data_IF_504420536613
#
_entry.id   IF_504420536613
#
_cell.length_a   1.000
_cell.length_b   1.000
_cell.length_c   1.000
_cell.angle_alpha   90.00
_cell.angle_beta   90.00
_cell.angle_gamma   90.00
#
_symmetry.space_group_name_H-M   'P 1'
#
loop_
_entity.id
_entity.type
_entity.pdbx_description
1 polymer ?
#
# COMPACT_ATOMS: atom_id res chain seq x y z
N UNK A 1 11.21 7.03 -29.56
CA UNK A 1 11.09 6.09 -28.83
C UNK A 1 12.14 5.62 -27.63
N UNK A 2 12.11 5.81 -26.04
CA UNK A 2 13.87 5.43 -25.82
C UNK A 2 13.82 4.12 -25.43
N UNK A 3 15.26 4.20 -25.49
CA UNK A 3 15.60 2.65 -25.92
C UNK A 3 15.95 2.12 -24.26
N UNK A 4 16.49 2.86 -23.25
CA UNK A 4 17.48 2.27 -22.28
C UNK A 4 16.47 4.02 -21.26
N UNK A 5 16.99 3.48 -20.09
CA UNK A 5 17.17 3.92 -19.06
C UNK A 5 18.31 3.78 -17.79
N UNK A 6 18.69 5.23 -17.48
CA UNK A 6 19.75 5.45 -16.60
C UNK A 6 18.61 6.45 -15.30
N UNK A 7 18.67 6.00 -14.04
CA UNK A 7 17.81 6.72 -13.65
C UNK A 7 19.14 8.20 -12.38
N UNK A 8 20.08 7.37 -12.14
CA UNK A 8 21.00 8.10 -11.34
C UNK A 8 22.41 8.03 -11.79
N UNK A 9 22.97 9.45 -11.92
CA UNK A 9 24.18 9.56 -12.19
C UNK A 9 25.45 8.67 -11.74
N UNK A 10 25.27 8.08 -10.37
CA UNK A 10 25.70 7.08 -9.89
C UNK A 10 26.10 5.75 -10.48
N UNK A 11 24.66 5.21 -11.33
CA UNK A 11 24.64 4.51 -11.57
C UNK A 11 25.57 3.66 -13.06
N UNK A 12 26.28 2.30 -12.60
CA UNK A 12 26.84 1.62 -13.70
C UNK A 12 26.50 0.56 -14.15
N UNK A 13 24.74 0.13 -14.13
CA UNK A 13 24.20 -0.29 -14.75
C UNK A 13 22.93 0.64 -15.71
N UNK A 14 22.44 -0.23 -17.07
CA UNK A 14 21.69 0.77 -17.74
C UNK A 14 20.59 -0.32 -17.81
N UNK A 15 19.46 0.33 -18.17
CA UNK A 15 18.11 -0.45 -17.74
C UNK A 15 17.81 -0.66 -19.34
N UNK A 16 17.61 -1.66 -20.09
CA UNK A 16 16.71 -1.62 -21.43
C UNK A 16 15.47 -1.97 -21.34
N UNK A 17 14.68 -0.89 -22.01
CA UNK A 17 13.72 -0.99 -22.34
C UNK A 17 12.94 -1.48 -23.02
N UNK A 18 13.54 -2.18 -24.13
CA UNK A 18 13.15 -2.76 -25.00
C UNK A 18 14.47 -3.95 -25.47
N UNK A 19 14.10 -5.06 -25.97
CA UNK A 19 14.69 -5.78 -26.56
C UNK A 19 16.04 -5.48 -27.38
N UNK A 20 17.65 -5.23 -26.92
CA UNK A 20 18.42 -4.94 -27.61
C UNK A 20 19.45 -5.84 -28.13
N UNK A 21 20.04 -6.14 -29.24
CA UNK A 21 20.66 -7.23 -29.40
C UNK A 21 22.29 -7.15 -29.53
N UNK A 22 22.75 -8.22 -29.88
CA UNK A 22 24.61 -8.02 -29.30
C UNK A 22 24.80 -7.46 -30.72
N UNK A 23 26.13 -6.16 -30.43
CA UNK A 23 26.53 -5.82 -31.16
C UNK A 23 25.79 -4.19 -31.65
N UNK A 24 24.57 -3.75 -30.88
CA UNK A 24 23.95 -2.70 -30.94
C UNK A 24 24.76 -1.18 -30.28
N UNK A 25 24.68 -0.62 -30.74
CA UNK A 25 25.62 0.62 -30.10
C UNK A 25 24.64 1.75 -29.62
N UNK A 26 24.76 1.81 -28.46
CA UNK A 26 24.08 2.45 -26.98
C UNK A 26 24.37 3.51 -26.94
N UNK A 27 23.63 4.62 -27.10
CA UNK A 27 24.30 6.48 -26.74
C UNK A 27 23.97 6.52 -25.22
N UNK A 28 24.81 6.99 -24.13
CA UNK A 28 24.21 7.07 -22.76
C UNK A 28 25.19 8.49 -22.60
N UNK A 29 24.80 9.79 -22.19
CA UNK A 29 25.09 10.62 -21.65
C UNK A 29 26.54 10.69 -22.39
N UNK A 30 26.63 10.98 -23.76
CA UNK A 30 27.52 11.13 -24.33
C UNK A 30 28.97 10.06 -24.67
N UNK A 31 28.59 8.53 -23.66
CA UNK A 31 29.22 7.53 -24.29
C UNK A 31 28.63 6.47 -25.44
N UNK A 32 29.56 6.31 -25.61
CA UNK A 32 29.33 5.01 -26.90
C UNK A 32 29.34 4.03 -26.40
N UNK A 33 28.43 2.76 -26.19
CA UNK A 33 28.53 1.57 -25.23
C UNK A 33 28.09 0.59 -26.30
N UNK A 34 29.07 -0.54 -26.63
CA UNK A 34 28.53 -1.91 -27.63
C UNK A 34 28.21 -2.69 -26.98
N UNK A 35 27.11 -3.42 -27.04
CA UNK A 35 26.49 -4.60 -26.28
C UNK A 35 27.35 -6.16 -26.56
N UNK A 36 27.70 -6.17 -25.86
CA UNK A 36 28.67 -7.77 -26.06
C UNK A 36 27.68 -9.30 -26.33
N UNK A 37 26.44 -9.07 -25.67
CA UNK A 37 25.54 -9.83 -25.30
C UNK A 37 24.08 -9.15 -25.91
N UNK A 38 23.10 -9.95 -26.05
CA UNK A 38 21.87 -9.75 -26.11
C UNK A 38 21.26 -9.29 -24.86
N UNK A 39 20.42 -8.59 -24.77
CA UNK A 39 19.93 -7.92 -23.61
C UNK A 39 18.23 -7.62 -23.70
N UNK A 40 18.00 -8.70 -23.27
CA UNK A 40 15.99 -8.06 -23.22
C UNK A 40 15.26 -7.51 -22.60
N UNK A 41 14.02 -7.11 -22.95
CA UNK A 41 13.84 -5.57 -22.49
C UNK A 41 13.76 -5.83 -20.78
N UNK A 42 13.59 -4.95 -19.96
CA UNK A 42 13.31 -5.15 -18.28
C UNK A 42 14.71 -5.16 -17.77
N UNK A 43 16.07 -6.15 -18.55
CA UNK A 43 16.94 -6.76 -18.58
C UNK A 43 18.13 -5.41 -18.11
N UNK A 44 19.42 -5.58 -17.30
CA UNK A 44 20.44 -4.41 -17.31
C UNK A 44 21.50 -5.06 -17.78
N UNK A 45 22.07 -3.82 -18.46
CA UNK A 45 23.96 -4.01 -18.70
C UNK A 45 24.84 -3.22 -18.26
N UNK A 46 26.08 -3.18 -18.12
CA UNK A 46 26.89 -2.67 -17.82
C UNK A 46 27.22 -1.36 -18.63
N UNK A 47 27.67 -0.25 -17.74
CA UNK A 47 27.93 1.18 -18.63
C UNK A 47 29.44 0.96 -18.57
N UNK A 48 30.09 0.34 -18.04
CA UNK A 48 31.66 0.40 -17.40
C UNK A 48 32.14 -1.32 -17.75
N UNK A 49 33.38 -1.32 -17.63
CA UNK A 49 33.82 -2.63 -17.32
C UNK A 49 33.58 -2.88 -15.57
N UNK A 50 33.47 -3.75 -14.71
CA UNK A 50 33.79 -4.15 -13.24
C UNK A 50 34.01 -5.25 -13.70
N UNK A 51 35.02 -5.30 -12.06
CA UNK A 51 35.95 -6.14 -12.32
C UNK A 51 35.43 -7.31 -11.04
N UNK A 52 35.99 -8.26 -10.86
CA UNK A 52 35.42 -9.51 -9.66
C UNK A 52 35.53 -8.66 -8.91
N UNK A 53 34.43 -9.02 -7.65
CA UNK A 53 34.22 -8.46 -6.65
C UNK A 53 33.90 -6.81 -6.38
N UNK A 54 33.51 -6.15 -7.49
CA UNK A 54 32.87 -4.69 -7.91
C UNK A 54 31.48 -4.78 -7.94
N UNK A 55 31.54 -3.48 -7.28
CA UNK A 55 30.02 -3.13 -6.88
C UNK A 55 29.52 -2.82 -8.01
N UNK A 56 28.20 -3.46 -8.55
CA UNK A 56 27.20 -2.57 -9.65
C UNK A 56 25.73 -1.81 -8.57
N UNK A 57 25.75 -0.81 -9.13
CA UNK A 57 25.01 0.20 -8.24
C UNK A 57 23.90 0.42 -9.56
N UNK A 58 22.58 0.88 -9.17
CA UNK A 58 21.26 0.95 -9.46
C UNK A 58 20.31 1.74 -8.95
N UNK A 59 19.77 2.57 -9.02
CA UNK A 59 19.50 3.62 -8.39
C UNK A 59 19.55 4.56 -7.75
N UNK A 60 21.50 4.69 -7.75
CA UNK A 60 22.41 5.64 -6.67
C UNK A 60 22.46 4.58 -5.74
N UNK A 61 22.07 2.95 -6.11
CA UNK A 61 22.70 2.79 -4.21
C UNK A 61 23.18 1.54 -4.61
N UNK A 62 24.46 0.29 -4.71
CA UNK A 62 24.58 -0.80 -4.33
C UNK A 62 23.30 -2.07 -4.40
N UNK A 63 23.53 -2.47 -5.86
CA UNK A 63 22.76 -3.79 -5.69
C UNK A 63 23.17 -5.20 -5.77
N UNK A 64 24.38 -5.33 -6.36
CA UNK A 64 25.23 -6.02 -6.14
C UNK A 64 26.59 -6.48 -6.34
N UNK A 65 27.21 -7.71 -6.47
CA UNK A 65 28.49 -7.78 -6.55
C UNK A 65 29.06 -8.58 -7.56
N UNK A 66 30.01 -8.15 -8.60
CA UNK A 66 30.49 -8.91 -9.78
C UNK A 66 31.27 -10.54 -8.86
N UNK A 67 30.82 -11.49 -9.42
CA UNK A 67 31.56 -12.55 -8.79
C UNK A 67 32.09 -13.19 -10.23
N UNK A 68 32.44 -12.63 -11.62
CA UNK A 68 33.13 -12.56 -12.84
C UNK A 68 33.19 -10.86 -13.29
N UNK A 69 34.34 -11.16 -14.00
CA UNK A 69 34.81 -9.75 -14.82
C UNK A 69 33.63 -9.24 -15.64
N UNK A 70 32.78 -8.24 -15.65
CA UNK A 70 31.92 -7.83 -16.58
C UNK A 70 32.47 -6.66 -17.49
N UNK A 71 32.42 -7.01 -18.90
CA UNK A 71 32.50 -6.07 -19.52
C UNK A 71 31.92 -4.77 -19.88
N UNK A 72 31.86 -3.95 -20.78
CA UNK A 72 31.02 -2.78 -20.93
C UNK A 72 29.94 -2.98 -21.84
N UNK A 73 28.83 -3.11 -21.55
CA UNK A 73 27.58 -3.29 -22.67
C UNK A 73 27.49 -5.02 -22.06
N UNK A 74 27.75 -5.68 -21.37
CA UNK A 74 27.40 -6.92 -20.45
C UNK A 74 26.33 -6.87 -20.34
N UNK A 75 25.44 -8.12 -20.30
CA UNK A 75 23.87 -8.23 -19.27
C UNK A 75 24.63 -8.91 -18.02
N UNK A 76 23.93 -8.06 -17.47
CA UNK A 76 23.33 -8.83 -15.66
C UNK A 76 22.88 -9.92 -15.79
N UNK A 77 23.24 -10.76 -14.89
CA UNK A 77 22.41 -12.47 -14.74
C UNK A 77 22.88 -12.60 -13.31
N UNK A 78 22.39 -13.38 -13.04
CA UNK A 78 22.47 -13.90 -11.55
C UNK A 78 23.70 -15.37 -11.37
N UNK A 79 24.37 -14.99 -12.72
CA UNK A 79 25.29 -15.94 -13.01
C UNK A 79 26.78 -15.21 -12.47
N UNK A 80 26.69 -13.87 -13.01
CA UNK A 80 28.21 -12.98 -13.18
C UNK A 80 27.82 -11.80 -12.22
N UNK A 81 26.64 -11.63 -11.52
CA UNK A 81 26.80 -10.80 -10.23
C UNK A 81 25.67 -11.21 -9.06
N UNK A 82 25.75 -11.37 -7.77
CA UNK A 82 25.50 -11.48 -6.75
C UNK A 82 24.82 -10.73 -6.01
N UNK A 83 23.58 -10.65 -5.05
CA UNK A 83 23.08 -9.59 -3.88
C UNK A 83 23.94 -9.37 -3.37
N UNK A 84 24.19 -7.52 -3.52
CA UNK A 84 24.87 -7.29 -2.33
C UNK A 84 24.34 -5.74 -1.58
N UNK A 85 24.45 -5.75 -0.37
CA UNK A 85 23.69 -4.29 -0.19
C UNK A 85 24.53 -3.60 1.11
N UNK A 86 24.55 -2.69 0.75
CA UNK A 86 25.78 -2.14 1.68
C UNK A 86 25.14 -1.89 2.69
N UNK A 87 26.24 -2.51 3.94
CA UNK A 87 25.92 -2.36 5.68
C UNK A 87 25.56 -0.96 6.09
N UNK A 88 24.59 -0.39 7.07
CA UNK A 88 24.21 0.28 7.25
C UNK A 88 24.83 0.59 8.25
N UNK A 89 26.20 1.73 7.96
CA UNK A 89 27.09 2.31 9.28
C UNK A 89 26.52 3.27 9.87
N UNK A 90 26.18 3.43 10.95
CA UNK A 90 25.55 4.58 12.06
C UNK A 90 26.59 5.28 12.71
N UNK A 91 27.51 4.90 12.43
CA UNK A 91 28.64 5.46 13.57
C UNK A 91 29.15 6.70 13.58
N UNK A 92 28.97 7.19 12.34
CA UNK A 92 28.57 9.14 11.83
C UNK A 92 27.08 9.38 11.68
N UNK A 93 26.60 8.69 12.13
CA UNK A 93 25.14 9.10 12.15
C UNK A 93 24.91 10.41 12.71
N UNK A 94 24.69 11.67 12.43
CA UNK A 94 24.30 12.75 12.40
C UNK A 94 22.96 12.63 13.45
N UNK A 95 22.15 13.14 14.34
CA UNK A 95 21.25 12.96 15.09
C UNK A 95 20.14 13.78 14.29
N UNK A 96 19.29 13.30 13.19
CA UNK A 96 18.50 14.37 12.63
C UNK A 96 17.76 14.94 13.72
N UNK A 97 17.92 16.60 13.12
CA UNK A 97 16.84 17.68 14.05
C UNK A 97 15.67 18.13 13.01
N UNK A 98 14.89 17.66 13.22
CA UNK A 98 13.26 17.94 12.73
C UNK A 98 13.18 19.33 13.20
N UNK A 99 13.30 19.70 11.62
CA UNK A 99 13.04 21.39 11.49
C UNK A 99 11.30 21.49 10.96
N UNK A 100 10.18 22.16 11.57
CA UNK A 100 8.97 22.16 11.12
C UNK A 100 9.07 23.21 9.88
N UNK A 101 8.54 22.42 8.86
CA UNK A 101 8.18 23.46 7.40
C UNK A 101 7.40 24.87 7.63
N UNK A 102 7.81 25.97 6.87
CA UNK A 102 7.24 26.68 7.10
C UNK A 102 5.38 26.78 6.55
N UNK A 103 4.27 26.72 7.01
CA UNK A 103 3.22 26.69 7.04
C UNK A 103 2.44 27.66 6.98
N UNK A 104 3.08 28.86 7.20
CA UNK A 104 2.17 30.42 7.35
C UNK A 104 1.14 30.74 6.47
N UNK A 105 1.50 30.82 5.36
CA UNK A 105 0.74 30.56 4.33
C UNK A 105 -0.58 30.03 4.32
N UNK A 106 -0.87 28.86 4.68
CA UNK A 106 -2.15 28.53 4.72
C UNK A 106 -2.52 28.20 6.47
N UNK A 107 -1.71 29.31 7.12
CA UNK A 107 -2.19 29.28 8.83
C UNK A 107 -3.60 29.69 9.01
N UNK A 108 -3.92 30.49 8.35
CA UNK A 108 -6.02 31.13 8.38
C UNK A 108 -6.78 30.18 7.05
N UNK A 109 -6.28 28.98 6.64
CA UNK A 109 -7.43 28.11 5.86
C UNK A 109 -7.95 27.21 6.93
N UNK A 110 -9.54 27.68 6.68
CA UNK A 110 -10.32 26.22 7.62
C UNK A 110 -10.87 25.50 6.30
N UNK A 111 -11.38 24.76 6.97
CA UNK A 111 -12.30 23.80 6.37
C UNK A 111 -13.16 23.39 7.20
N UNK A 112 -14.55 22.61 7.05
CA UNK A 112 -15.45 22.07 7.55
C UNK A 112 -15.02 20.60 7.79
N UNK A 113 -15.05 20.41 9.29
CA UNK A 113 -14.73 18.92 9.94
C UNK A 113 -15.78 18.50 10.51
N UNK A 114 -15.64 17.06 11.13
CA UNK A 114 -16.31 16.47 12.23
C UNK A 114 -16.23 16.63 13.14
N UNK A 115 -16.37 17.11 14.29
CA UNK A 115 -15.84 17.64 15.42
C UNK A 115 -16.58 16.33 16.60
N UNK A 116 -15.28 15.42 17.01
CA UNK A 116 -15.74 14.52 17.93
C UNK A 116 -15.77 14.25 19.35
N UNK A 117 -16.70 13.83 20.11
CA UNK A 117 -17.16 13.97 21.35
C UNK A 117 -15.47 14.45 22.49
N UNK A 118 -14.25 13.93 21.91
CA UNK A 118 -12.89 14.26 22.88
C UNK A 118 -12.42 15.43 22.38
N UNK A 119 -13.15 15.72 21.14
CA UNK A 119 -12.74 16.95 20.96
C UNK A 119 -11.55 17.07 19.86
N UNK A 120 -11.41 15.74 18.82
CA UNK A 120 -10.78 15.37 17.82
C UNK A 120 -11.63 15.82 16.68
N UNK A 121 -10.49 16.39 15.49
CA UNK A 121 -11.40 16.83 14.01
C UNK A 121 -11.22 15.40 13.29
N UNK A 122 -12.30 14.97 12.46
CA UNK A 122 -12.20 14.77 11.43
C UNK A 122 -12.32 15.18 10.10
N UNK A 123 -11.33 15.07 9.12
CA UNK A 123 -11.49 15.71 7.79
C UNK A 123 -12.79 15.27 6.70
N UNK A 124 -13.52 13.67 7.41
CA UNK A 124 -14.33 12.67 6.57
C UNK A 124 -15.13 11.95 7.76
N UNK A 125 -16.16 11.12 6.98
CA UNK A 125 -17.17 10.57 8.28
C UNK A 125 -17.13 9.13 7.50
N UNK A 126 -16.34 7.90 7.50
CA UNK A 126 -16.60 6.60 7.24
C UNK A 126 -17.10 5.93 8.25
N UNK A 127 -17.72 5.21 7.57
CA UNK A 127 -18.23 3.83 8.37
C UNK A 127 -17.08 2.52 8.04
N UNK A 128 -16.98 2.05 8.91
CA UNK A 128 -15.85 0.88 8.70
C UNK A 128 -16.21 -0.36 8.99
N UNK A 129 -15.83 -0.99 8.31
CA UNK A 129 -16.13 -2.77 8.07
C UNK A 129 -14.81 -3.33 8.48
N UNK A 130 -14.46 -4.33 9.78
CA UNK A 130 -13.36 -4.90 9.90
C UNK A 130 -13.76 -6.11 10.29
N UNK A 131 -13.00 -7.37 9.58
CA UNK A 131 -12.89 -8.29 9.85
C UNK A 131 -11.87 -8.51 10.80
N UNK A 132 -11.66 -9.44 11.95
CA UNK A 132 -10.90 -9.54 12.87
C UNK A 132 -10.07 -10.94 12.28
N UNK A 133 -10.34 -11.32 11.64
CA UNK A 133 -9.94 -12.64 10.77
C UNK A 133 -9.25 -12.65 9.18
N UNK A 134 -9.16 -12.91 8.33
CA UNK A 134 -8.78 -12.96 6.84
C UNK A 134 -9.42 -13.92 6.22
N UNK A 135 -10.27 -14.74 6.87
CA UNK A 135 -11.30 -15.90 6.37
C UNK A 135 -12.74 -14.85 6.35
N UNK A 136 -12.57 -13.20 6.75
CA UNK A 136 -14.07 -12.94 6.62
C UNK A 136 -13.59 -11.48 5.83
N UNK A 137 -12.46 -11.30 5.22
CA UNK A 137 -12.18 -10.96 4.41
C UNK A 137 -13.48 -10.20 3.32
N UNK A 138 -13.50 -11.85 2.45
CA UNK A 138 -14.69 -11.67 1.36
C UNK A 138 -16.11 -11.53 1.92
N UNK A 139 -16.42 -11.32 3.35
CA UNK A 139 -17.91 -11.14 3.32
C UNK A 139 -17.52 -9.36 3.89
N UNK A 140 -16.67 -8.92 4.61
CA UNK A 140 -16.32 -7.23 4.68
C UNK A 140 -16.78 -6.82 3.13
N UNK A 141 -15.63 -7.49 2.33
CA UNK A 141 -15.83 -6.53 1.10
C UNK A 141 -16.86 -6.79 0.32
N UNK A 142 -18.13 -8.07 0.53
CA UNK A 142 -19.35 -8.36 -0.23
C UNK A 142 -19.88 -7.09 0.64
N UNK A 143 -20.08 -7.04 2.08
CA UNK A 143 -20.93 -6.09 2.44
C UNK A 143 -20.64 -4.70 2.51
N UNK A 144 -19.74 -4.44 2.08
CA UNK A 144 -19.14 -2.84 1.96
C UNK A 144 -19.62 -2.61 0.25
N UNK A 145 -19.37 -3.58 -0.65
CA UNK A 145 -19.64 -3.31 -1.99
C UNK A 145 -21.87 -3.33 -2.05
N UNK A 146 -21.95 -4.08 -1.32
CA UNK A 146 -23.53 -4.16 -1.47
C UNK A 146 -24.21 -2.61 -0.78
N UNK A 147 -23.46 -2.38 0.44
CA UNK A 147 -24.30 -1.17 0.88
C UNK A 147 -23.18 0.25 0.24
N UNK A 148 -22.43 0.18 -0.39
CA UNK A 148 -22.15 1.52 -1.07
C UNK A 148 -23.03 1.41 -2.46
N UNK A 149 -23.18 0.51 -3.20
CA UNK A 149 -24.58 0.52 -4.09
C UNK A 149 -25.55 0.74 -3.71
N UNK A 150 -26.46 0.14 -2.71
CA UNK A 150 -27.72 0.41 -2.17
C UNK A 150 -28.00 1.82 -1.75
N UNK A 151 -26.79 2.33 -0.89
CA UNK A 151 -26.99 3.82 -0.23
C UNK A 151 -26.62 5.06 -0.89
N UNK A 152 -25.87 4.33 -2.46
CA UNK A 152 -25.80 5.47 -2.92
C UNK A 152 -24.78 6.03 -3.20
N UNK A 153 -23.28 5.43 -2.18
CA UNK A 153 -22.21 5.72 -1.92
C UNK A 153 -21.00 5.25 -3.08
N UNK A 154 -21.36 3.91 -3.72
CA UNK A 154 -20.90 3.57 -5.03
C UNK A 154 -20.39 4.81 -5.57
N UNK A 155 -19.70 5.41 -6.01
CA UNK A 155 -18.83 6.26 -7.54
C UNK A 155 -18.00 5.22 -8.25
N UNK A 156 -18.46 4.38 -8.96
CA UNK A 156 -17.73 3.23 -9.62
C UNK A 156 -17.65 4.39 -11.07
N UNK A 157 -16.08 5.04 -10.96
CA UNK A 157 -15.80 5.64 -12.39
C UNK A 157 -15.61 4.36 -13.57
N UNK A 158 -15.46 2.92 -13.18
CA UNK A 158 -14.92 2.41 -13.87
C UNK A 158 -16.15 1.87 -15.07
N UNK A 159 -16.51 1.44 -14.01
CA UNK A 159 -17.94 1.19 -14.51
C UNK A 159 -19.19 2.37 -15.33
N UNK A 160 -19.18 3.51 -14.77
CA UNK A 160 -19.48 4.51 -15.48
C UNK A 160 -18.59 4.87 -17.24
N UNK A 161 -17.27 4.86 -17.08
CA UNK A 161 -16.48 4.58 -18.20
C UNK A 161 -17.09 3.60 -19.08
N UNK A 162 -17.22 2.25 -18.62
CA UNK A 162 -17.57 0.91 -19.28
C UNK A 162 -18.70 1.45 -20.07
N UNK A 163 -19.85 2.08 -19.44
CA UNK A 163 -21.55 1.73 -19.83
C UNK A 163 -21.19 3.10 -20.92
N UNK A 164 -20.22 4.02 -20.93
CA UNK A 164 -20.43 5.46 -21.68
C UNK A 164 -19.61 4.52 -23.05
N UNK A 165 -18.78 3.59 -23.32
CA UNK A 165 -18.32 3.02 -24.27
C UNK A 165 -19.59 2.35 -25.15
N UNK A 166 -20.70 2.02 -24.34
CA UNK A 166 -21.60 1.27 -25.31
C UNK A 166 -23.20 2.00 -25.25
N UNK A 167 -22.85 3.52 -25.30
CA UNK A 167 -23.83 4.24 -25.25
C UNK A 167 -24.64 4.73 -24.42
N UNK A 168 -24.48 3.95 -22.93
CA UNK A 168 -25.15 4.30 -21.80
C UNK A 168 -24.75 5.63 -21.08
N UNK A 169 -25.75 6.01 -20.84
CA UNK A 169 -26.06 7.40 -19.61
C UNK A 169 -25.76 7.37 -18.19
N UNK A 170 -24.97 8.11 -17.75
CA UNK A 170 -24.89 7.84 -16.13
C UNK A 170 -25.71 7.66 -15.60
N UNK A 171 -26.11 6.24 -14.66
CA UNK A 171 -27.36 6.64 -13.45
C UNK A 171 -26.89 7.84 -13.12
N UNK A 172 -28.66 8.45 -12.33
CA UNK A 172 -28.32 9.28 -11.36
C UNK A 172 -27.90 9.01 -9.94
N UNK A 173 -27.09 9.35 -9.44
CA UNK A 173 -26.50 8.99 -8.31
C UNK A 173 -28.00 8.67 -7.31
N UNK A 174 -27.86 7.89 -6.37
CA UNK A 174 -29.41 7.34 -5.43
C UNK A 174 -29.30 8.32 -4.11
N UNK A 175 -30.31 8.71 -3.71
CA UNK A 175 -30.37 9.56 -2.39
C UNK A 175 -29.51 8.65 -1.55
N UNK A 176 -28.41 9.37 -0.94
CA UNK A 176 -27.48 9.18 0.35
C UNK A 176 -28.69 8.89 1.62
N UNK A 177 -29.29 8.17 2.29
CA UNK A 177 -29.99 8.11 3.60
C UNK A 177 -29.42 8.57 4.83
N UNK A 178 -27.95 8.42 4.46
CA UNK A 178 -27.47 8.77 5.39
C UNK A 178 -26.10 10.14 5.22
N UNK A 179 -26.62 11.30 4.88
CA UNK A 179 -26.25 12.58 4.06
C UNK A 179 -24.66 12.83 4.79
N UNK A 180 -24.70 12.61 6.35
CA UNK A 180 -23.60 12.94 6.80
C UNK A 180 -22.10 11.61 6.76
N UNK A 181 -22.49 10.44 6.28
CA UNK A 181 -21.35 9.67 6.07
C UNK A 181 -20.72 9.97 4.41
N UNK A 182 -19.21 9.83 4.53
CA UNK A 182 -18.57 9.61 3.41
C UNK A 182 -18.36 8.70 2.64
N UNK A 183 -18.78 7.61 2.97
CA UNK A 183 -18.26 6.55 2.36
C UNK A 183 -18.77 5.36 2.98
N UNK A 184 -18.46 4.00 2.88
CA UNK A 184 -17.99 2.81 3.10
C UNK A 184 -16.54 2.36 3.42
N UNK A 185 -16.00 1.88 4.14
CA UNK A 185 -13.94 1.21 3.86
C UNK A 185 -14.35 -0.19 4.52
N UNK A 186 -13.41 -0.68 3.88
CA UNK A 186 -13.70 -2.48 4.45
C UNK A 186 -11.95 -2.45 4.40
N UNK A 187 -11.47 -2.90 5.99
CA UNK A 187 -9.95 -2.97 6.00
C UNK A 187 -9.65 -4.22 6.06
N UNK A 188 -9.21 -4.91 5.20
CA UNK A 188 -8.76 -6.58 5.23
C UNK A 188 -7.04 -6.36 5.28
N UNK A 189 -7.35 -7.62 5.87
CA UNK A 189 -5.57 -7.98 6.31
C UNK A 189 -5.24 -9.87 6.23
N UNK A 190 -4.01 -10.05 6.31
CA UNK A 190 -4.24 -11.52 5.97
C UNK A 190 -3.88 -12.36 7.27
N UNK A 191 -3.90 -11.95 8.54
CA UNK A 191 -3.46 -11.70 9.95
C UNK A 191 -5.06 -12.52 10.55
N UNK A 192 -5.08 -12.70 12.04
CA UNK A 192 -6.09 -12.94 12.75
C UNK A 192 -6.47 -14.51 13.33
N UNK A 193 -5.72 -15.63 12.51
CA UNK A 193 -6.13 -17.23 12.67
C UNK A 193 -4.96 -17.57 13.20
N UNK A 194 -3.65 -17.83 12.02
CA UNK A 194 -2.72 -18.35 12.23
C UNK A 194 -1.46 -16.91 12.77
N UNK A 195 -0.24 -17.21 13.51
CA UNK A 195 0.95 -16.88 14.27
C UNK A 195 0.50 -16.82 15.35
N UNK A 196 0.93 -15.71 16.15
CA UNK A 196 1.34 -16.07 18.09
C UNK A 196 0.27 -15.35 18.34
N UNK A 197 0.08 -15.68 19.41
CA UNK A 197 -0.86 -14.37 20.61
C UNK A 197 -0.54 -13.15 20.62
N UNK A 198 0.77 -12.54 20.03
CA UNK A 198 1.85 -11.42 20.26
C UNK A 198 1.29 -10.67 18.91
N UNK A 199 1.03 -11.93 17.90
CA UNK A 199 0.19 -11.16 16.45
C UNK A 199 -1.12 -10.76 16.17
N UNK A 200 -2.00 -11.62 17.11
CA UNK A 200 -3.29 -11.45 17.27
C UNK A 200 -3.48 -10.59 18.23
N UNK A 201 -2.95 -9.60 19.26
CA UNK A 201 -2.64 -8.47 19.91
C UNK A 201 -2.24 -7.91 19.03
N UNK A 202 -1.22 -7.63 18.02
CA UNK A 202 -0.79 -6.40 17.46
C UNK A 202 -1.78 -5.98 16.49
N UNK A 203 -2.67 -6.92 15.99
CA UNK A 203 -3.50 -7.14 14.56
C UNK A 203 -5.12 -6.35 15.70
N UNK A 204 -5.02 -6.71 16.81
CA UNK A 204 -6.22 -6.17 17.27
C UNK A 204 -5.63 -4.63 18.15
N UNK A 205 -4.78 -4.24 17.70
CA UNK A 205 -4.46 -3.05 18.79
C UNK A 205 -4.29 -1.91 17.02
N UNK A 206 -3.86 -2.65 15.89
CA UNK A 206 -3.87 -1.84 14.82
C UNK A 206 -5.24 -1.49 14.00
N UNK A 207 -6.14 -2.83 14.68
CA UNK A 207 -7.32 -2.03 13.84
C UNK A 207 -8.25 -1.24 14.76
N UNK A 208 -7.97 -1.17 16.25
CA UNK A 208 -8.02 -0.49 17.26
C UNK A 208 -7.84 1.00 16.79
N UNK A 209 -6.51 1.13 16.36
CA UNK A 209 -6.45 2.41 16.25
C UNK A 209 -7.18 3.30 14.67
N UNK A 210 -7.18 2.34 13.89
CA UNK A 210 -8.14 2.31 12.66
C UNK A 210 -9.59 2.96 12.98
N UNK A 211 -10.11 1.88 14.16
CA UNK A 211 -11.48 2.27 14.68
C UNK A 211 -11.69 4.10 15.59
N UNK A 212 -10.80 4.06 16.25
CA UNK A 212 -10.46 5.17 17.04
C UNK A 212 -10.39 6.22 16.25
N UNK A 213 -10.10 6.44 15.07
CA UNK A 213 -9.47 7.55 14.00
C UNK A 213 -10.91 8.46 13.68
N UNK A 214 -10.50 9.73 14.02
CA UNK A 214 -11.39 11.02 13.47
C UNK A 214 -12.03 10.56 12.94
N UNK A 215 -11.44 9.93 11.71
CA UNK A 215 -12.35 10.20 10.32
C UNK A 215 -13.42 9.07 10.12
N UNK A 216 -13.50 8.52 11.58
CA UNK A 216 -14.67 7.15 11.59
C UNK A 216 -15.74 7.34 12.53
N UNK A 217 -17.21 7.41 11.16
CA UNK A 217 -18.06 7.88 11.91
C UNK A 217 -18.70 6.41 13.02
N UNK A 218 -18.48 4.97 12.68
CA UNK A 218 -18.64 4.12 13.39
C UNK A 218 -17.97 2.73 12.75
N UNK A 219 -18.47 1.60 13.31
CA UNK A 219 -17.86 0.43 12.55
C UNK A 219 -19.30 -0.99 12.42
N UNK A 220 -18.24 -1.87 11.53
CA UNK A 220 -18.92 -3.35 11.44
C UNK A 220 -17.76 -4.35 12.05
N UNK A 221 -17.80 -5.29 13.15
CA UNK A 221 -16.72 -5.86 13.05
C UNK A 221 -17.22 -7.44 12.88
N UNK A 222 -16.45 -8.11 12.15
CA UNK A 222 -16.75 -9.28 12.22
C UNK A 222 -15.83 -10.26 12.60
N UNK A 223 -16.41 -11.51 13.06
CA UNK A 223 -15.37 -12.57 13.92
C UNK A 223 -16.14 -13.77 13.20
N UNK A 224 -15.11 -14.66 12.86
CA UNK A 224 -15.33 -16.22 12.40
C UNK A 224 -16.47 -16.80 14.11
N UNK A 225 -15.16 -16.75 15.14
CA UNK A 225 -15.82 -17.69 16.26
C UNK A 225 -14.38 -18.36 16.36
N UNK A 226 -13.58 -18.75 16.07
CA UNK A 226 -12.52 -19.59 15.99
C UNK A 226 -11.07 -19.29 15.96
N UNK A 227 -11.17 -18.19 15.80
CA UNK A 227 -9.79 -16.99 15.37
C UNK A 227 -9.47 -16.40 16.77
N UNK A 228 -8.01 -16.55 16.55
CA UNK A 228 -7.46 -15.94 18.03
C UNK A 228 -7.17 -14.10 17.93
N UNK A 229 -7.62 -13.70 17.18
CA UNK A 229 -7.93 -12.04 17.28
C UNK A 229 -9.17 -11.86 17.61
N UNK A 230 -9.99 -13.21 18.85
CA UNK A 230 -11.67 -12.56 19.31
C UNK A 230 -12.05 -11.21 19.22
N UNK A 231 -13.20 -11.13 19.68
CA UNK A 231 -13.95 -10.07 19.92
C UNK A 231 -13.33 -9.37 20.98
N UNK A 232 -13.35 -9.90 22.24
CA UNK A 232 -12.78 -9.41 23.42
C UNK A 232 -11.38 -9.05 23.65
N UNK A 233 -10.51 -9.52 22.88
CA UNK A 233 -9.39 -9.20 22.46
C UNK A 233 -9.50 -7.56 21.44
N UNK A 234 -10.23 -7.84 20.83
CA UNK A 234 -10.19 -5.98 20.10
C UNK A 234 -11.10 -5.28 20.87
N UNK A 235 -12.00 -5.70 21.39
CA UNK A 235 -12.47 -4.43 22.78
C UNK A 235 -12.01 -4.21 23.64
N UNK A 236 -10.40 -5.07 24.41
CA UNK A 236 -9.72 -4.40 25.44
C UNK A 236 -8.75 -3.76 24.88
N UNK A 237 -8.21 -4.00 23.54
CA UNK A 237 -7.12 -3.04 22.77
C UNK A 237 -8.10 -1.47 22.51
N UNK A 238 -9.42 -1.34 22.11
CA UNK A 238 -10.26 -0.65 22.17
C UNK A 238 -9.55 0.69 23.73
N UNK A 239 -9.83 -0.18 24.55
CA UNK A 239 -10.14 0.19 26.06
C UNK A 239 -8.81 0.44 26.11
N UNK A 240 -8.14 0.11 26.04
CA UNK A 240 -6.51 0.67 25.83
C UNK A 240 -5.99 1.72 25.66
N UNK A 241 -6.76 1.84 24.44
CA UNK A 241 -6.27 3.42 23.53
C UNK A 241 -7.43 4.20 24.07
N UNK A 242 -8.37 3.89 23.93
CA UNK A 242 -9.38 5.33 24.28
C UNK A 242 -10.23 4.30 24.98
N UNK A 243 -10.35 4.99 26.57
CA UNK A 243 -11.57 4.28 27.46
C UNK A 243 -13.10 5.40 27.32
N UNK A 244 -12.82 6.54 26.91
CA UNK A 244 -14.34 6.98 26.51
C UNK A 244 -14.82 6.61 24.97
N UNK A 245 -13.99 5.52 24.20
CA UNK A 245 -14.40 5.09 22.75
C UNK A 245 -16.16 4.84 22.96
N UNK A 246 -16.94 6.04 21.94
CA UNK A 246 -18.30 6.07 22.32
C UNK A 246 -19.25 5.60 20.81
N UNK A 247 -18.13 5.42 19.75
CA UNK A 247 -18.84 5.47 18.52
C UNK A 247 -19.62 4.50 18.50
N UNK A 248 -20.71 4.07 17.29
CA UNK A 248 -21.43 2.92 16.90
C UNK A 248 -21.05 2.02 16.92
N UNK A 249 -20.99 0.41 17.49
CA UNK A 249 -20.03 -0.48 17.00
C UNK A 249 -20.67 -1.57 16.94
N UNK A 250 -21.06 -2.19 15.48
CA UNK A 250 -21.68 -3.95 15.30
C UNK A 250 -21.20 -4.73 15.39
N UNK A 251 -20.92 -6.15 15.97
CA UNK A 251 -20.34 -6.80 16.32
C UNK A 251 -21.47 -8.31 15.83
N UNK A 252 -20.66 -8.71 15.16
CA UNK A 252 -21.18 -9.93 14.07
C UNK A 252 -20.16 -11.21 13.96
N UNK A 253 -20.65 -12.06 14.99
CA UNK A 253 -19.99 -13.29 15.09
C UNK A 253 -20.51 -14.03 13.93
N UNK A 254 -19.72 -14.99 13.04
CA UNK A 254 -20.60 -15.87 11.84
C UNK A 254 -21.47 -17.08 12.61
N UNK A 255 -20.74 -17.92 13.84
CA UNK A 255 -21.27 -18.56 13.95
C UNK A 255 -22.83 -18.90 14.83
N UNK A 256 -23.12 -17.20 15.23
CA UNK A 256 -24.21 -16.83 15.46
C UNK A 256 -24.96 -16.95 15.24
N UNK A 257 -25.10 -16.91 13.50
CA UNK A 257 -26.18 -16.72 12.63
C UNK A 257 -26.12 -18.14 11.63
N UNK A 258 -27.25 -18.80 11.23
CA UNK A 258 -27.65 -19.92 10.45
C UNK A 258 -26.81 -19.78 8.70
N UNK A 259 -26.33 -18.62 8.57
CA UNK A 259 -25.94 -18.25 7.40
C UNK A 259 -25.57 -16.90 6.91
N UNK A 260 -24.49 -16.31 6.23
CA UNK A 260 -23.25 -15.73 6.04
C UNK A 260 -24.74 -14.41 5.46
N UNK A 261 -25.28 -14.36 4.74
CA UNK A 261 -26.55 -13.49 4.66
C UNK A 261 -27.57 -13.11 5.30
N UNK A 262 -27.69 -13.76 6.21
CA UNK A 262 -28.69 -13.40 7.70
C UNK A 262 -27.61 -12.73 8.79
N UNK A 263 -26.61 -12.80 8.80
CA UNK A 263 -25.64 -12.10 9.55
C UNK A 263 -25.32 -10.86 8.67
N UNK A 264 -25.76 -10.39 7.45
CA UNK A 264 -24.74 -9.12 6.64
C UNK A 264 -26.47 -8.48 6.51
#
# INVERSE_FOLDING_TARGET
MQKILRIDPKDNLIVALRDLAQGDIIENDGQRIQLVTDVPAKHKFTREPVPVGGIVTLYGVPVGKAVAPLQSGERITVDNVVHYAAEVDLSDAVPYMWKAPDVSRWANRTFDGVIRPDGRVGTANYWLIIPLVFCENRNALKLRDALERTLGYAGDHLADFARSLVGGTGCAPAPRPFPHIDGIRAITHNGGCGGTAQDAWTLCRVLAAYADHPNVAGLTVFSLGCEKAQIGLFQEALRERNLGFDKPCILLRQQDWSSEVKMM
#
